data_IF_941166583931
#
_entry.id   IF_941166583931
#
_cell.length_a   1.000
_cell.length_b   1.000
_cell.length_c   1.000
_cell.angle_alpha   90.00
_cell.angle_beta   90.00
_cell.angle_gamma   90.00
#
_symmetry.space_group_name_H-M   'P 1'
#
loop_
_entity.id
_entity.type
_entity.pdbx_description
1 polymer ?
#
# COMPACT_ATOMS: atom_id res chain seq x y z
N UNK A 1 12.15 -6.45 91.17
CA UNK A 1 12.26 -7.53 89.55
C UNK A 1 13.56 -8.26 90.27
N UNK A 2 13.40 -9.40 89.60
CA UNK A 2 15.02 -10.07 90.10
C UNK A 2 15.19 -10.58 88.79
N UNK A 3 15.84 -10.02 87.96
CA UNK A 3 16.28 -10.52 86.12
C UNK A 3 17.00 -11.97 86.22
N UNK A 4 16.66 -12.84 85.95
CA UNK A 4 17.27 -14.28 86.43
C UNK A 4 19.04 -14.07 85.24
N UNK A 5 19.69 -14.40 85.77
CA UNK A 5 20.92 -14.61 84.84
C UNK A 5 20.94 -15.64 84.00
N UNK A 6 20.00 -16.50 83.82
CA UNK A 6 20.04 -17.27 82.73
C UNK A 6 19.28 -16.49 81.58
N UNK A 7 17.99 -15.96 81.90
CA UNK A 7 17.25 -14.87 81.10
C UNK A 7 18.11 -14.00 80.27
N UNK A 8 19.19 -13.30 80.67
CA UNK A 8 20.08 -12.28 80.22
C UNK A 8 21.19 -13.31 79.11
N UNK A 9 21.50 -14.48 79.65
CA UNK A 9 22.11 -15.15 78.60
C UNK A 9 21.48 -15.49 77.40
N UNK A 10 20.09 -16.13 77.67
CA UNK A 10 19.30 -16.34 75.98
C UNK A 10 19.38 -15.03 75.35
N UNK A 11 18.55 -14.30 76.14
CA UNK A 11 18.43 -13.12 74.92
C UNK A 11 19.55 -13.03 74.46
N UNK A 12 21.33 -12.70 74.76
CA UNK A 12 22.15 -12.35 74.25
C UNK A 12 22.57 -13.16 73.38
N UNK A 13 22.13 -15.08 73.38
CA UNK A 13 22.40 -15.85 72.25
C UNK A 13 21.46 -15.43 71.19
N UNK A 14 20.13 -15.43 71.81
CA UNK A 14 19.05 -15.21 70.62
C UNK A 14 19.65 -13.81 69.87
N UNK A 15 20.18 -12.85 70.81
CA UNK A 15 20.64 -11.61 69.30
C UNK A 15 21.67 -12.03 69.02
N UNK A 16 22.27 -13.18 69.07
CA UNK A 16 23.74 -13.24 68.63
C UNK A 16 23.71 -13.68 67.26
N UNK A 17 22.57 -15.04 67.40
CA UNK A 17 21.76 -15.78 66.45
C UNK A 17 21.06 -14.88 65.43
N UNK A 18 20.34 -14.19 65.85
CA UNK A 18 19.80 -12.74 64.61
C UNK A 18 20.96 -12.33 64.15
N UNK A 19 21.77 -11.58 64.37
CA UNK A 19 22.63 -11.11 63.83
C UNK A 19 23.46 -12.03 63.26
N UNK A 20 23.60 -13.13 63.23
CA UNK A 20 24.45 -13.70 62.06
C UNK A 20 23.19 -14.47 60.93
N UNK A 21 22.09 -14.35 61.51
CA UNK A 21 21.05 -14.81 60.33
C UNK A 21 21.27 -13.69 59.43
N UNK A 22 20.89 -12.52 59.58
CA UNK A 22 20.75 -11.30 59.01
C UNK A 22 22.22 -10.78 58.38
N UNK A 23 23.62 -11.27 59.17
CA UNK A 23 25.42 -11.29 58.22
C UNK A 23 24.62 -12.01 57.04
N UNK A 24 23.96 -13.33 57.36
CA UNK A 24 24.10 -14.56 56.21
C UNK A 24 23.33 -14.20 55.07
N UNK A 25 22.42 -13.97 55.41
CA UNK A 25 21.05 -13.09 54.65
C UNK A 25 21.89 -11.50 53.58
N UNK A 26 22.27 -11.09 54.33
CA UNK A 26 22.72 -9.87 53.61
C UNK A 26 24.14 -10.55 52.28
N UNK A 27 24.86 -11.69 53.07
CA UNK A 27 26.00 -12.24 52.47
C UNK A 27 25.27 -12.64 50.96
N UNK A 28 24.23 -13.30 51.33
CA UNK A 28 23.57 -13.64 49.67
C UNK A 28 23.25 -13.10 49.10
N UNK A 29 22.32 -12.24 49.86
CA UNK A 29 21.78 -10.58 48.52
C UNK A 29 22.88 -10.28 47.61
N UNK A 30 24.18 -9.80 48.36
CA UNK A 30 25.28 -9.61 47.76
C UNK A 30 25.73 -10.41 46.70
N UNK A 31 25.86 -11.43 47.02
CA UNK A 31 26.24 -12.19 46.17
C UNK A 31 25.60 -12.54 44.99
N UNK A 32 24.00 -12.92 45.27
CA UNK A 32 23.18 -13.16 43.90
C UNK A 32 22.61 -11.90 43.41
N UNK A 33 22.65 -10.86 44.15
CA UNK A 33 22.58 -9.43 43.70
C UNK A 33 20.71 -9.24 43.58
N UNK A 34 20.43 -10.18 44.17
CA UNK A 34 19.02 -9.77 44.67
C UNK A 34 18.30 -9.33 45.47
N UNK A 35 17.75 -8.79 46.21
CA UNK A 35 16.90 -8.44 47.52
C UNK A 35 16.27 -9.28 48.28
N UNK A 36 15.80 -10.69 47.82
CA UNK A 36 14.48 -11.30 48.19
C UNK A 36 15.05 -12.77 47.02
N UNK A 37 15.04 -13.77 47.75
CA UNK A 37 15.29 -15.22 46.53
C UNK A 37 13.91 -15.94 46.49
N UNK A 38 13.01 -15.79 47.56
CA UNK A 38 11.94 -16.58 48.16
C UNK A 38 9.90 -15.65 47.41
N UNK A 39 8.96 -16.55 47.53
CA UNK A 39 8.56 -14.63 47.43
C UNK A 39 7.46 -15.44 48.49
N UNK A 40 8.14 -16.33 49.42
CA UNK A 40 7.89 -15.91 50.51
C UNK A 40 8.45 -15.01 51.91
N UNK A 41 9.74 -14.47 51.16
CA UNK A 41 10.54 -13.53 52.21
C UNK A 41 9.61 -11.97 51.76
N UNK A 42 9.16 -11.67 50.59
CA UNK A 42 8.71 -10.40 50.48
C UNK A 42 7.72 -10.75 49.07
N UNK A 43 6.78 -11.07 49.21
CA UNK A 43 5.52 -11.57 48.50
C UNK A 43 5.09 -10.84 47.81
N UNK A 44 4.65 -9.50 48.19
CA UNK A 44 4.52 -7.80 47.57
C UNK A 44 5.53 -7.56 46.60
N UNK A 45 6.94 -8.34 47.08
CA UNK A 45 8.05 -7.74 45.53
C UNK A 45 8.00 -8.81 44.84
N UNK A 46 7.94 -10.00 45.30
CA UNK A 46 7.71 -10.77 44.47
C UNK A 46 6.70 -10.54 43.10
N UNK A 47 4.91 -10.25 43.99
CA UNK A 47 4.43 -10.27 42.62
C UNK A 47 4.84 -9.18 42.13
N UNK A 48 5.12 -7.61 42.00
CA UNK A 48 5.54 -6.69 41.49
C UNK A 48 6.88 -7.21 40.32
N UNK A 49 7.47 -7.50 40.73
CA UNK A 49 8.90 -8.83 40.12
C UNK A 49 8.19 -9.06 39.08
N UNK A 50 7.58 -10.03 39.35
CA UNK A 50 7.00 -11.03 38.14
C UNK A 50 5.92 -10.13 37.29
N UNK A 51 4.86 -9.04 37.58
CA UNK A 51 4.64 -8.27 36.80
C UNK A 51 5.44 -7.07 35.99
N UNK A 52 6.55 -6.83 36.15
CA UNK A 52 7.67 -6.19 35.84
C UNK A 52 8.55 -7.19 34.51
N UNK A 53 8.47 -8.30 35.19
CA UNK A 53 9.66 -9.23 33.95
C UNK A 53 8.01 -9.59 32.90
N UNK A 54 7.22 -9.91 33.06
CA UNK A 54 6.48 -10.06 31.90
C UNK A 54 6.33 -8.28 31.19
N UNK A 55 6.12 -7.60 31.60
CA UNK A 55 6.04 -6.27 30.96
C UNK A 55 7.45 -6.24 29.84
N UNK A 56 8.96 -6.63 30.72
CA UNK A 56 9.88 -6.49 30.32
C UNK A 56 9.78 -7.26 28.88
N UNK A 57 9.14 -8.48 29.19
CA UNK A 57 9.53 -9.83 28.06
C UNK A 57 8.27 -9.37 26.81
N UNK A 58 6.79 -8.74 27.23
CA UNK A 58 6.37 -8.45 26.39
C UNK A 58 6.97 -6.95 25.67
N UNK A 59 7.38 -6.41 25.94
CA UNK A 59 8.56 -5.62 25.51
C UNK A 59 9.06 -5.64 24.70
N UNK A 60 10.38 -7.05 24.88
CA UNK A 60 11.20 -7.56 23.81
C UNK A 60 10.03 -8.25 23.25
N UNK A 61 9.06 -8.38 22.93
CA UNK A 61 8.46 -9.27 21.87
C UNK A 61 7.99 -8.39 21.37
N UNK A 62 7.46 -7.41 21.24
CA UNK A 62 7.49 -5.66 20.55
C UNK A 62 8.29 -5.55 19.58
N UNK A 63 9.83 -5.30 20.40
CA UNK A 63 11.02 -4.99 19.61
C UNK A 63 10.94 -5.89 18.75
N UNK A 64 10.90 -7.56 18.70
CA UNK A 64 10.86 -8.14 17.69
C UNK A 64 9.86 -7.85 16.40
N UNK A 65 9.14 -8.38 16.57
CA UNK A 65 7.66 -7.41 16.08
C UNK A 65 8.00 -6.43 15.47
N UNK A 66 8.41 -5.49 15.52
CA UNK A 66 8.99 -4.02 15.23
C UNK A 66 10.17 -4.58 14.06
N UNK A 67 11.06 -5.29 14.12
CA UNK A 67 11.68 -5.62 13.33
C UNK A 67 11.85 -6.31 12.22
N UNK A 68 10.64 -7.24 12.53
CA UNK A 68 10.08 -8.13 11.45
C UNK A 68 9.69 -7.01 10.62
N UNK A 69 9.07 -6.48 10.89
CA UNK A 69 7.80 -5.70 10.34
C UNK A 69 8.90 -4.70 9.26
N UNK A 70 9.62 -3.94 9.96
CA UNK A 70 10.11 -3.12 9.22
C UNK A 70 11.34 -3.59 7.93
N UNK A 71 11.98 -5.27 8.56
CA UNK A 71 12.66 -5.57 7.45
C UNK A 71 11.91 -6.71 5.59
N UNK A 72 10.43 -6.62 6.37
CA UNK A 72 9.22 -6.72 5.54
C UNK A 72 8.82 -5.62 4.76
N UNK A 73 8.91 -4.63 5.46
CA UNK A 73 8.82 -3.40 4.79
C UNK A 73 9.36 -2.62 3.21
N UNK A 74 10.90 -2.83 3.93
CA UNK A 74 11.95 -2.77 3.40
C UNK A 74 11.92 -3.50 2.29
N UNK A 75 11.63 -4.94 1.89
CA UNK A 75 11.54 -5.69 0.93
C UNK A 75 10.53 -5.07 0.00
N UNK A 76 9.49 -4.63 0.28
CA UNK A 76 8.10 -4.29 -0.38
C UNK A 76 8.45 -2.78 -0.81
N UNK A 77 9.31 -2.44 -0.12
CA UNK A 77 9.33 -0.73 -0.93
C UNK A 77 10.87 -1.23 -1.77
N UNK A 78 11.69 -1.83 -1.81
CA UNK A 78 12.69 -2.23 -2.85
C UNK A 78 12.17 -3.08 -3.84
N UNK A 79 10.82 -3.89 -3.94
CA UNK A 79 9.81 -4.13 -5.29
C UNK A 79 9.25 -3.47 -5.77
N UNK A 80 8.70 -2.26 -4.91
CA UNK A 80 8.37 -1.12 -5.34
C UNK A 80 8.74 0.09 -6.30
N UNK A 81 10.09 0.37 -5.96
CA UNK A 81 11.05 0.82 -6.61
C UNK A 81 11.82 0.22 -7.89
N UNK A 82 11.84 -1.22 -7.74
CA UNK A 82 12.01 -2.28 -8.74
C UNK A 82 10.83 -1.82 -10.09
N UNK A 83 9.78 -1.78 -9.47
CA UNK A 83 8.46 -1.84 -10.38
C UNK A 83 8.64 -1.00 -10.98
N UNK A 84 8.80 0.73 -10.67
CA UNK A 84 8.70 2.03 -10.76
C UNK A 84 9.55 1.72 -12.00
N UNK A 85 10.68 1.20 -11.51
CA UNK A 85 11.97 0.88 -12.53
C UNK A 85 11.67 0.50 -14.15
N UNK A 86 10.81 -0.63 -13.97
CA UNK A 86 10.29 -1.70 -14.86
C UNK A 86 9.01 -0.71 -15.87
N UNK A 87 8.13 0.02 -14.98
CA UNK A 87 7.37 0.61 -15.63
C UNK A 87 7.88 2.05 -16.59
N UNK A 88 8.99 2.65 -16.30
CA UNK A 88 9.50 3.79 -16.65
C UNK A 88 10.08 3.01 -18.03
N UNK A 89 10.82 1.76 -17.80
CA UNK A 89 11.67 1.33 -18.85
C UNK A 89 10.24 0.90 -20.08
N UNK A 90 9.22 0.51 -19.16
CA UNK A 90 8.27 -0.06 -20.69
C UNK A 90 7.58 0.65 -21.42
N UNK A 91 7.02 2.43 -19.98
CA UNK A 91 6.66 3.70 -21.00
C UNK A 91 8.35 4.02 -22.25
N UNK A 92 9.24 4.11 -21.98
CA UNK A 92 10.29 4.50 -23.22
C UNK A 92 10.10 3.76 -24.01
N UNK A 93 9.96 2.38 -23.96
CA UNK A 93 9.77 1.34 -25.27
C UNK A 93 8.35 1.64 -26.04
N UNK A 94 7.34 2.01 -24.74
CA UNK A 94 6.24 2.63 -26.00
C UNK A 94 6.62 3.91 -26.18
N UNK A 95 7.25 4.68 -26.31
CA UNK A 95 7.30 5.97 -26.50
C UNK A 95 8.08 5.87 -28.28
N UNK A 96 9.16 5.36 -28.13
CA UNK A 96 10.15 4.50 -29.17
C UNK A 96 8.95 3.81 -30.15
N UNK A 97 8.53 2.96 -29.71
CA UNK A 97 7.06 2.59 -30.21
C UNK A 97 6.49 3.07 -31.35
N UNK A 98 6.15 4.83 -30.77
CA UNK A 98 4.82 5.48 -31.42
C UNK A 98 5.74 6.03 -32.32
N UNK A 99 6.85 5.86 -32.81
CA UNK A 99 7.73 6.68 -33.81
C UNK A 99 7.06 6.06 -35.07
N UNK A 100 6.29 7.30 -35.91
CA UNK A 100 6.17 6.56 -37.29
C UNK A 100 7.34 6.19 -38.11
N UNK A 101 8.47 6.03 -38.05
CA UNK A 101 9.56 6.05 -39.09
C UNK A 101 10.00 4.83 -38.44
N UNK A 102 9.67 4.44 -37.41
CA UNK A 102 9.59 2.75 -37.52
C UNK A 102 8.83 1.54 -38.37
N UNK A 103 9.88 0.57 -38.78
CA UNK A 103 8.68 -0.23 -39.53
C UNK A 103 8.39 -1.28 -38.48
N UNK A 104 7.40 -2.46 -39.25
CA UNK A 104 7.12 -3.21 -38.65
C UNK A 104 7.78 -4.47 -37.66
N UNK A 105 9.15 -4.43 -38.54
CA UNK A 105 9.57 -5.70 -37.27
C UNK A 105 10.77 -4.89 -36.54
N UNK A 106 10.69 -3.57 -36.09
CA UNK A 106 11.50 -3.13 -35.62
C UNK A 106 10.56 -2.43 -34.12
N UNK A 107 9.09 -2.75 -34.60
CA UNK A 107 8.17 -2.31 -33.90
C UNK A 107 7.60 -3.74 -32.94
N UNK A 108 7.96 -5.38 -33.84
CA UNK A 108 7.91 -6.16 -33.11
C UNK A 108 9.01 -6.31 -31.97
N UNK A 109 10.30 -6.31 -32.50
CA UNK A 109 11.14 -6.04 -31.54
C UNK A 109 10.89 -5.79 -29.92
N UNK A 110 10.44 -4.33 -29.94
CA UNK A 110 10.21 -3.12 -29.04
C UNK A 110 8.70 -3.85 -28.20
N UNK A 111 7.78 -4.59 -28.67
CA UNK A 111 6.84 -5.69 -28.91
C UNK A 111 7.39 -6.25 -27.70
N UNK A 112 8.10 -7.51 -28.15
CA UNK A 112 8.96 -8.53 -27.20
C UNK A 112 10.06 -8.24 -26.02
N UNK A 113 10.29 -6.59 -26.14
CA UNK A 113 11.15 -5.95 -25.07
C UNK A 113 10.23 -6.03 -24.35
N UNK A 114 8.74 -5.20 -24.52
CA UNK A 114 7.84 -4.85 -23.49
C UNK A 114 7.40 -6.26 -22.82
N UNK A 115 7.20 -7.38 -23.51
CA UNK A 115 7.28 -8.67 -23.04
C UNK A 115 7.94 -8.71 -21.92
N UNK A 116 8.83 -8.79 -21.91
CA UNK A 116 10.42 -9.19 -21.52
C UNK A 116 9.61 -8.22 -20.13
N UNK A 117 9.84 -6.96 -20.16
CA UNK A 117 9.20 -5.94 -18.61
C UNK A 117 7.97 -6.41 -18.11
N UNK A 118 6.63 -6.96 -19.12
CA UNK A 118 5.88 -7.47 -18.26
C UNK A 118 6.27 -8.89 -17.55
N UNK A 119 7.13 -9.69 -18.04
CA UNK A 119 7.45 -10.90 -16.69
C UNK A 119 8.65 -10.54 -15.70
N UNK A 120 9.13 -9.56 -15.82
CA UNK A 120 9.97 -9.23 -14.59
C UNK A 120 9.17 -8.55 -14.15
N UNK A 121 8.19 -7.72 -14.61
CA UNK A 121 7.33 -7.12 -13.65
C UNK A 121 6.12 -8.47 -12.66
N UNK A 122 6.33 -9.30 -13.19
CA UNK A 122 5.32 -10.43 -12.78
C UNK A 122 5.94 -11.43 -11.71
N UNK A 123 7.28 -11.33 -11.92
CA UNK A 123 8.24 -11.67 -10.99
C UNK A 123 8.55 -10.98 -9.49
N UNK A 124 8.61 -9.63 -9.66
CA UNK A 124 8.34 -8.51 -8.70
C UNK A 124 7.15 -8.55 -8.46
N UNK A 125 5.93 -8.67 -8.92
CA UNK A 125 4.93 -8.61 -7.70
C UNK A 125 4.79 -10.25 -6.93
N UNK A 126 5.24 -11.35 -7.28
CA UNK A 126 5.53 -12.53 -6.89
C UNK A 126 6.35 -13.10 -6.27
N UNK A 127 7.53 -11.62 -5.69
CA UNK A 127 8.91 -11.43 -4.86
C UNK A 127 8.31 -12.22 -3.50
N UNK A 128 9.23 -13.28 -2.71
CA UNK A 128 8.99 -13.75 -1.60
C UNK A 128 10.04 -12.77 -0.72
N UNK A 129 9.80 -12.68 0.95
CA UNK A 129 11.15 -12.72 1.41
C UNK A 129 12.13 -13.73 1.74
N UNK A 130 12.84 -13.65 2.88
CA UNK A 130 13.99 -14.16 3.01
C UNK A 130 13.52 -16.32 3.57
N UNK A 131 12.24 -15.80 4.22
CA UNK A 131 11.43 -17.21 4.71
C UNK A 131 10.47 -17.74 3.51
N UNK A 132 10.31 -16.98 2.49
CA UNK A 132 9.47 -18.20 1.39
C UNK A 132 8.31 -17.47 1.16
N UNK A 133 7.73 -16.53 2.36
CA UNK A 133 6.41 -15.59 2.46
C UNK A 133 6.73 -14.68 1.33
N UNK A 134 5.39 -15.31 0.03
CA UNK A 134 5.34 -13.71 -0.63
C UNK A 134 4.55 -12.18 0.05
N UNK A 135 5.25 -11.36 -0.42
CA UNK A 135 5.07 -9.85 -0.52
C UNK A 135 3.55 -9.90 -0.70
N UNK A 136 3.29 -9.87 -1.63
CA UNK A 136 1.83 -8.96 -1.91
C UNK A 136 0.88 -10.01 -2.05
N UNK A 137 1.03 -11.03 -1.30
CA UNK A 137 -0.46 -12.19 -1.29
C UNK A 137 -1.35 -11.89 0.00
N UNK A 138 -0.99 -10.64 0.37
CA UNK A 138 -2.05 -10.34 1.68
C UNK A 138 -2.14 -11.60 3.09
N UNK A 139 -3.00 -12.20 3.40
CA UNK A 139 -2.43 -12.99 4.80
C UNK A 139 -2.18 -14.45 4.15
N UNK A 140 -2.58 -14.75 2.71
CA UNK A 140 -2.05 -15.67 1.64
C UNK A 140 -0.58 -16.10 1.70
N UNK A 141 0.35 -15.62 2.53
CA UNK A 141 1.84 -15.62 2.66
C UNK A 141 2.10 -17.07 1.79
N UNK A 142 1.73 -17.99 1.95
CA UNK A 142 2.36 -19.09 1.28
C UNK A 142 1.84 -19.25 -0.58
N UNK A 143 0.93 -18.48 -0.40
CA UNK A 143 0.30 -18.42 -2.04
C UNK A 143 0.73 -18.00 -2.96
N UNK A 144 1.35 -18.28 -4.31
CA UNK A 144 1.89 -16.97 -5.15
C UNK A 144 1.10 -16.13 -5.54
N UNK A 145 0.57 -14.93 -5.39
CA UNK A 145 0.02 -14.09 -5.58
C UNK A 145 -0.24 -13.97 -6.84
N UNK A 146 0.41 -13.50 -8.01
CA UNK A 146 -0.25 -13.56 -9.86
C UNK A 146 0.36 -14.47 -10.39
N UNK A 147 -0.24 -15.03 -11.34
CA UNK A 147 -0.26 -15.82 -12.47
C UNK A 147 -0.76 -15.41 -13.52
N UNK A 148 0.11 -15.27 -14.60
CA UNK A 148 -0.32 -15.49 -16.44
C UNK A 148 -1.53 -16.60 -16.32
N UNK A 149 -2.76 -15.63 -16.78
CA UNK A 149 -3.65 -16.47 -17.77
C UNK A 149 -3.85 -16.16 -18.32
N UNK A 150 -5.05 -16.68 -19.73
CA UNK A 150 -5.24 -16.42 -20.70
C UNK A 150 -5.56 -15.13 -21.39
N UNK A 151 -6.66 -14.62 -20.40
CA UNK A 151 -7.09 -13.27 -20.38
C UNK A 151 -6.24 -12.03 -19.83
N UNK A 152 -5.25 -12.68 -19.30
CA UNK A 152 -4.86 -11.55 -18.47
C UNK A 152 -3.85 -12.19 -16.87
N UNK A 153 -3.41 -11.09 -16.01
CA UNK A 153 -2.52 -11.64 -14.98
C UNK A 153 -4.13 -12.21 -13.90
N UNK A 154 -3.74 -12.62 -13.17
CA UNK A 154 -4.98 -12.89 -12.30
C UNK A 154 -4.34 -13.32 -10.75
N UNK A 155 -5.19 -12.49 -9.92
CA UNK A 155 -4.78 -12.55 -8.41
C UNK A 155 -5.25 -13.56 -7.57
N UNK A 156 -4.44 -14.02 -6.88
CA UNK A 156 -4.79 -15.41 -5.62
C UNK A 156 -4.40 -15.19 -4.80
N UNK A 157 -4.03 -14.50 -4.27
CA UNK A 157 -3.73 -13.72 -2.56
C UNK A 157 -5.52 -13.43 -2.60
N UNK A 158 -4.68 -12.83 -1.16
CA UNK A 158 -6.39 -12.02 -0.57
C UNK A 158 -6.16 -10.88 -0.23
N UNK A 159 -7.49 -10.04 -0.15
CA UNK A 159 -7.29 -8.36 0.04
C UNK A 159 -7.44 -7.83 1.49
N UNK A 160 -6.93 -8.83 2.07
CA UNK A 160 -6.63 -8.28 3.46
C UNK A 160 -5.31 -8.42 3.94
N UNK A 161 -4.37 -7.28 4.46
CA UNK A 161 -3.06 -7.29 5.10
C UNK A 161 -2.95 -7.25 6.20
N UNK A 162 -2.27 -8.44 6.55
CA UNK A 162 -1.82 -9.00 8.17
C UNK A 162 -1.03 -7.71 9.34
N UNK A 163 -1.70 -7.84 10.06
CA UNK A 163 -1.33 -6.86 11.56
C UNK A 163 -0.07 -7.66 12.41
N UNK A 164 0.52 -6.69 12.50
CA UNK A 164 1.53 -6.86 13.68
C UNK A 164 1.19 -6.11 14.63
N UNK A 165 1.56 -6.80 16.23
CA UNK A 165 1.15 -5.85 17.20
C UNK A 165 2.58 -5.84 17.90
N UNK A 166 2.72 -4.05 17.75
CA UNK A 166 4.36 -3.75 18.28
C UNK A 166 4.18 -2.77 19.17
N UNK A 167 2.70 -2.55 20.40
CA UNK A 167 2.81 -1.92 21.45
C UNK A 167 1.20 -2.45 21.89
N UNK A 168 1.28 -2.43 23.38
CA UNK A 168 0.26 -3.00 23.92
C UNK A 168 -0.81 -2.63 23.52
N UNK A 169 -0.93 -1.22 22.27
CA UNK A 169 -1.86 -0.22 21.97
C UNK A 169 -2.23 -0.13 20.33
N UNK A 170 -0.80 -0.63 19.90
CA UNK A 170 -0.95 -0.82 18.34
C UNK A 170 -0.71 -1.64 17.46
N UNK A 171 -1.14 -1.88 16.59
CA UNK A 171 -0.57 -2.86 15.45
C UNK A 171 -0.86 -1.76 14.17
N UNK A 172 0.30 -2.55 13.43
CA UNK A 172 0.87 -2.12 11.88
C UNK A 172 0.55 -2.83 11.48
N UNK A 173 0.20 -2.94 9.64
CA UNK A 173 0.33 -3.88 8.40
C UNK A 173 2.08 -4.20 7.91
N UNK A 174 2.05 -5.11 7.72
CA UNK A 174 3.48 -5.25 7.54
C UNK A 174 4.05 -5.71 5.82
N UNK A 175 2.50 -5.18 5.57
CA UNK A 175 2.85 -5.34 3.89
C UNK A 175 1.38 -4.79 3.44
N UNK A 176 1.63 -4.27 1.75
CA UNK A 176 0.05 -4.25 1.54
C UNK A 176 -0.33 -5.47 0.46
N UNK A 177 -2.07 -5.64 0.23
CA UNK A 177 -2.09 -6.31 -0.80
C UNK A 177 -1.50 -6.09 -1.81
N UNK A 178 -1.39 -7.33 -3.14
CA UNK A 178 -0.87 -7.72 -4.44
C UNK A 178 -2.41 -6.27 -5.27
N UNK A 179 -3.62 -6.94 -4.67
CA UNK A 179 -4.40 -5.88 -5.71
C UNK A 179 -4.88 -4.15 -5.41
N UNK A 180 -4.38 -3.85 -4.01
CA UNK A 180 -4.05 -2.29 -3.63
C UNK A 180 -2.81 -1.79 -4.76
N UNK A 181 -1.88 -2.67 -4.87
CA UNK A 181 -0.45 -2.01 -5.29
C UNK A 181 -0.58 -1.76 -6.70
N UNK A 182 -1.15 -3.51 -7.32
CA UNK A 182 -0.71 -3.91 -9.02
C UNK A 182 -2.30 -3.77 -9.66
N UNK A 183 -3.64 -3.96 -9.23
CA UNK A 183 -4.52 -3.94 -9.80
C UNK A 183 -5.31 -2.87 -9.02
N UNK A 184 -5.30 -1.98 -8.72
CA UNK A 184 -6.66 -0.98 -8.52
C UNK A 184 -6.01 -0.14 -8.47
N UNK A 185 -5.74 0.27 -9.62
CA UNK A 185 -5.19 1.70 -10.65
C UNK A 185 -6.03 2.26 -11.20
N UNK A 186 -6.34 3.38 -10.57
CA UNK A 186 -7.56 4.27 -11.20
C UNK A 186 -7.08 4.81 -12.74
N UNK A 187 -7.66 4.02 -13.85
CA UNK A 187 -7.03 4.71 -15.29
C UNK A 187 -7.37 6.14 -15.29
N UNK A 188 -6.87 6.51 -16.50
CA UNK A 188 -6.86 7.81 -17.29
C UNK A 188 -5.88 8.71 -15.76
N UNK A 189 -6.57 9.60 -15.16
CA UNK A 189 -5.77 11.23 -14.36
C UNK A 189 -6.22 10.49 -13.21
N UNK A 190 -6.64 9.28 -12.95
CA UNK A 190 -7.39 9.29 -11.25
C UNK A 190 -8.01 9.84 -11.07
N UNK A 191 -9.13 10.07 -11.80
CA UNK A 191 -10.66 10.87 -11.52
C UNK A 191 -11.49 10.43 -12.67
N UNK A 192 -10.71 10.58 -13.78
CA UNK A 192 -11.68 9.92 -15.25
C UNK A 192 -10.65 9.70 -16.30
N UNK A 193 -11.46 8.78 -17.41
CA UNK A 193 -10.77 8.58 -18.25
C UNK A 193 -11.39 8.51 -19.88
N UNK A 194 -10.47 9.24 -20.83
CA UNK A 194 -10.54 9.44 -22.02
C UNK A 194 -10.51 8.50 -23.20
N UNK A 195 -11.83 7.56 -23.60
CA UNK A 195 -11.43 7.34 -24.96
C UNK A 195 -12.00 7.75 -26.19
N UNK A 196 -11.53 7.39 -27.45
CA UNK A 196 -12.37 7.83 -28.67
C UNK A 196 -13.46 6.42 -28.82
N UNK A 197 -14.43 7.75 -28.99
CA UNK A 197 -16.09 6.69 -29.35
C UNK A 197 -15.52 5.71 -30.53
N UNK A 198 -16.21 4.51 -30.37
CA UNK A 198 -16.58 3.80 -31.46
C UNK A 198 -17.28 3.87 -32.32
N UNK A 199 -17.47 5.09 -32.90
CA UNK A 199 -18.16 5.50 -33.81
C UNK A 199 -18.10 6.11 -34.75
N UNK A 200 -16.30 6.63 -33.99
CA UNK A 200 -15.41 7.64 -34.84
C UNK A 200 -14.45 7.36 -36.18
N UNK A 201 -15.15 7.82 -37.17
CA UNK A 201 -13.99 8.01 -38.20
C UNK A 201 -13.38 8.33 -38.76
N UNK A 202 -13.20 9.42 -37.86
CA UNK A 202 -11.66 10.31 -37.85
C UNK A 202 -10.72 10.31 -37.32
N UNK A 203 -9.33 10.87 -37.24
CA UNK A 203 -8.07 10.99 -36.79
C UNK A 203 -8.16 11.93 -35.57
N UNK A 204 -8.89 11.88 -35.08
CA UNK A 204 -8.85 12.93 -33.81
C UNK A 204 -8.87 12.25 -32.33
N UNK A 205 -7.76 12.21 -31.92
CA UNK A 205 -7.43 12.34 -30.27
C UNK A 205 -7.45 13.27 -29.52
N UNK A 206 -7.80 12.47 -28.07
CA UNK A 206 -8.01 13.51 -26.63
C UNK A 206 -7.20 13.34 -26.16
N UNK A 207 -6.50 14.09 -25.11
CA UNK A 207 -5.65 13.79 -24.26
C UNK A 207 -6.43 12.98 -22.50
N UNK A 208 -5.63 12.71 -21.88
CA UNK A 208 -6.51 12.20 -20.46
C UNK A 208 -7.05 13.68 -19.32
N UNK A 209 -6.73 14.62 -20.21
CA UNK A 209 -7.21 16.14 -19.65
C UNK A 209 -6.81 15.83 -17.83
N UNK A 210 -7.32 16.62 -17.22
CA UNK A 210 -6.91 16.86 -15.56
C UNK A 210 -8.38 17.74 -14.98
N UNK A 211 -8.95 17.29 -13.67
CA UNK A 211 -9.76 18.02 -13.30
C UNK A 211 -8.95 19.31 -12.29
N UNK A 212 -8.83 20.52 -12.91
CA UNK A 212 -8.73 21.85 -12.60
C UNK A 212 -9.37 22.53 -11.69
N UNK A 213 -10.52 22.52 -11.43
CA UNK A 213 -11.25 22.82 -10.41
C UNK A 213 -12.38 21.66 -10.04
N UNK A 214 -12.11 21.35 -9.02
CA UNK A 214 -12.72 20.16 -7.82
C UNK A 214 -14.38 20.65 -7.62
N UNK A 215 -14.14 21.95 -7.87
CA UNK A 215 -15.80 22.22 -6.92
C UNK A 215 -16.52 22.56 -8.03
N UNK A 216 -16.12 22.89 -9.50
CA UNK A 216 -16.86 22.50 -10.64
C UNK A 216 -17.14 21.51 -11.59
N UNK A 217 -15.92 20.28 -10.50
CA UNK A 217 -16.16 19.20 -11.33
C UNK A 217 -17.83 18.28 -11.10
N UNK A 218 -18.53 17.38 -12.09
CA UNK A 218 -19.56 17.01 -11.46
C UNK A 218 -19.64 15.42 -12.27
N UNK A 219 -19.32 14.82 -11.52
CA UNK A 219 -19.00 13.30 -12.06
C UNK A 219 -20.07 12.36 -12.59
N UNK A 220 -19.67 12.32 -13.99
CA UNK A 220 -20.46 12.36 -15.05
C UNK A 220 -20.38 11.27 -16.25
N UNK A 221 -20.71 10.84 -17.57
CA UNK A 221 -20.30 10.57 -18.88
C UNK A 221 -20.54 11.54 -19.58
N UNK A 222 -19.26 12.16 -20.26
CA UNK A 222 -19.56 13.65 -20.98
C UNK A 222 -19.02 12.91 -22.35
N UNK A 223 -19.81 13.20 -23.64
CA UNK A 223 -19.52 13.22 -24.96
C UNK A 223 -19.34 14.00 -25.47
N UNK A 224 -17.78 14.74 -26.16
CA UNK A 224 -17.45 15.35 -27.02
C UNK A 224 -17.72 15.43 -28.26
N UNK A 225 -18.29 16.03 -28.91
CA UNK A 225 -19.34 16.22 -30.49
C UNK A 225 -18.75 17.14 -31.29
N UNK A 226 -18.01 17.02 -32.49
CA UNK A 226 -18.01 17.67 -33.44
C UNK A 226 -18.85 17.79 -34.65
N UNK A 227 -19.55 18.55 -34.37
CA UNK A 227 -20.70 18.63 -35.80
C UNK A 227 -19.91 19.18 -37.11
N UNK A 228 -19.42 19.98 -36.88
CA UNK A 228 -18.18 20.36 -38.40
C UNK A 228 -16.28 20.55 -37.49
N UNK A 229 -15.74 20.77 -38.39
CA UNK A 229 -14.10 21.02 -37.95
C UNK A 229 -13.85 21.95 -37.38
N UNK A 230 -14.96 22.91 -36.80
CA UNK A 230 -14.47 23.96 -36.13
C UNK A 230 -15.43 23.88 -34.60
N UNK A 231 -16.90 23.43 -35.16
CA UNK A 231 -17.78 23.40 -33.91
C UNK A 231 -18.11 22.24 -33.08
N UNK A 232 -18.29 22.49 -31.88
CA UNK A 232 -18.22 21.33 -30.67
C UNK A 232 -19.40 21.48 -29.82
N UNK A 233 -19.77 20.18 -29.49
CA UNK A 233 -20.63 20.11 -28.20
C UNK A 233 -20.02 19.26 -27.24
N UNK A 234 -20.10 19.79 -25.77
CA UNK A 234 -20.21 18.47 -25.15
C UNK A 234 -21.55 18.20 -24.58
N UNK A 235 -21.95 17.31 -24.36
CA UNK A 235 -23.22 16.49 -24.05
C UNK A 235 -23.07 15.63 -22.58
N UNK A 236 -23.95 15.70 -21.47
CA UNK A 236 -23.70 14.35 -20.92
C UNK A 236 -24.76 13.54 -21.10
N UNK A 237 -24.93 12.53 -20.78
CA UNK A 237 -25.35 11.02 -20.76
C UNK A 237 -27.06 11.06 -19.80
N UNK A 238 -27.52 12.48 -19.40
CA UNK A 238 -28.75 12.20 -19.01
C UNK A 238 -30.07 11.20 -19.87
N UNK A 239 -31.12 10.89 -18.96
CA UNK A 239 -31.91 10.57 -19.26
C UNK A 239 -33.01 11.03 -19.01
N UNK A 240 -33.77 11.42 -19.86
CA UNK A 240 -34.03 11.05 -21.18
C UNK A 240 -33.81 11.53 -22.49
N UNK A 241 -32.86 12.86 -22.38
CA UNK A 241 -31.97 13.52 -23.22
C UNK A 241 -31.08 14.42 -22.80
N UNK A 242 -29.62 14.09 -22.79
CA UNK A 242 -28.61 14.61 -23.00
C UNK A 242 -28.97 15.97 -22.70
N UNK A 243 -27.86 16.43 -22.00
CA UNK A 243 -27.84 17.98 -21.50
C UNK A 243 -26.91 18.23 -22.40
N UNK A 244 -26.91 19.69 -22.99
CA UNK A 244 -25.50 20.31 -23.48
C UNK A 244 -24.99 20.99 -21.86
N UNK A 245 -23.99 20.48 -21.93
CA UNK A 245 -23.04 21.06 -21.05
C UNK A 245 -22.21 22.34 -21.17
N UNK A 246 -21.76 22.30 -22.75
CA UNK A 246 -20.45 23.14 -22.96
C UNK A 246 -20.68 23.19 -24.62
N UNK A 247 -20.48 24.38 -25.23
CA UNK A 247 -20.40 24.29 -26.46
C UNK A 247 -19.43 25.08 -27.33
N UNK A 248 -19.01 25.44 -28.22
CA UNK A 248 -17.91 26.20 -28.80
C UNK A 248 -17.87 26.31 -30.43
N UNK A 249 -17.19 27.31 -31.29
CA UNK A 249 -17.00 27.26 -32.40
C UNK A 249 -15.35 28.09 -32.12
N UNK A 250 -14.99 27.68 -33.83
CA UNK A 250 -13.71 28.16 -33.82
C UNK A 250 -12.93 27.51 -33.26
N UNK A 251 -13.08 25.91 -32.94
CA UNK A 251 -12.04 25.32 -32.96
C UNK A 251 -10.56 24.86 -33.74
N UNK A 252 -9.03 24.86 -33.35
CA UNK A 252 -8.11 24.76 -33.54
C UNK A 252 -7.17 23.56 -33.12
N UNK A 253 -7.19 22.56 -33.79
CA UNK A 253 -6.39 21.44 -33.51
C UNK A 253 -5.15 21.95 -32.38
N UNK A 254 -5.18 21.14 -31.29
CA UNK A 254 -4.36 21.70 -30.24
C UNK A 254 -4.88 22.63 -28.93
N UNK A 255 -6.17 22.83 -29.13
CA UNK A 255 -6.35 23.72 -28.16
C UNK A 255 -7.59 22.94 -27.14
N UNK A 256 -6.99 23.73 -25.93
CA UNK A 256 -7.83 22.92 -24.75
C UNK A 256 -9.63 23.33 -25.03
N UNK A 257 -9.93 21.94 -24.62
CA UNK A 257 -11.24 22.76 -24.34
C UNK A 257 -12.11 22.61 -22.98
N UNK A 258 -12.50 23.30 -22.22
CA UNK A 258 -12.79 23.54 -21.30
C UNK A 258 -14.12 23.31 -20.74
N UNK A 259 -14.83 22.06 -19.99
CA UNK A 259 -16.10 22.39 -19.22
C UNK A 259 -15.95 21.82 -17.69
N UNK A 260 -16.81 21.87 -17.12
CA UNK A 260 -17.08 21.67 -15.52
C UNK A 260 -16.10 21.50 -15.03
N UNK A 261 -15.13 22.31 -15.27
CA UNK A 261 -13.69 22.47 -14.78
C UNK A 261 -12.62 21.77 -14.97
N UNK A 262 -12.76 20.69 -16.04
CA UNK A 262 -12.12 20.54 -16.72
C UNK A 262 -11.41 20.40 -17.83
N UNK A 263 -10.11 21.01 -18.13
CA UNK A 263 -9.54 21.42 -19.52
C UNK A 263 -9.28 19.71 -19.84
N UNK A 264 -9.07 19.72 -21.57
CA UNK A 264 -8.73 18.57 -22.07
C UNK A 264 -8.39 18.99 -23.49
N UNK A 265 -7.16 18.64 -23.62
CA UNK A 265 -7.05 19.03 -25.52
C UNK A 265 -7.19 18.24 -26.14
N UNK A 266 -7.98 18.70 -27.42
CA UNK A 266 -7.84 18.24 -28.83
C UNK A 266 -7.25 18.03 -29.81
N UNK A 267 -6.27 17.09 -29.91
CA UNK A 267 -5.25 17.02 -31.20
C UNK A 267 -5.40 17.12 -32.50
N UNK A 268 -6.84 16.67 -32.92
CA UNK A 268 -7.48 16.87 -34.16
C UNK A 268 -8.81 17.15 -34.12
N UNK A 269 -9.36 17.44 -35.18
CA UNK A 269 -11.32 17.72 -34.84
C UNK A 269 -11.37 17.03 -36.29
N UNK A 270 -11.79 16.16 -35.63
CA UNK A 270 -12.97 15.12 -36.86
C UNK A 270 -14.09 14.90 -36.52
N UNK A 271 -15.56 14.65 -37.15
CA UNK A 271 -16.76 14.11 -37.05
C UNK A 271 -16.32 13.13 -36.40
N UNK A 272 -16.22 13.29 -34.95
CA UNK A 272 -16.32 12.26 -33.94
C UNK A 272 -16.80 11.98 -32.35
N UNK A 273 -17.58 11.35 -31.86
CA UNK A 273 -17.49 10.91 -30.56
C UNK A 273 -16.49 10.91 -29.45
N UNK A 274 -15.93 11.57 -28.51
CA UNK A 274 -14.96 11.52 -27.28
C UNK A 274 -16.31 10.90 -26.38
N UNK A 275 -16.33 9.93 -25.78
CA UNK A 275 -16.77 9.46 -24.47
C UNK A 275 -16.09 9.65 -23.20
N UNK A 276 -16.57 10.33 -22.32
CA UNK A 276 -15.64 9.87 -21.16
C UNK A 276 -16.32 9.26 -20.09
N UNK A 277 -15.50 8.22 -19.61
CA UNK A 277 -16.60 7.44 -18.94
C UNK A 277 -15.55 7.02 -17.39
N UNK A 278 -16.34 7.50 -16.55
CA UNK A 278 -16.50 7.44 -14.99
C UNK A 278 -15.64 6.13 -14.27
N UNK A 279 -14.25 6.31 -14.29
CA UNK A 279 -14.16 4.82 -13.44
C UNK A 279 -14.20 4.83 -11.77
N UNK A 280 -15.50 4.89 -11.47
CA UNK A 280 -15.44 5.24 -9.69
C UNK A 280 -15.80 3.80 -9.67
N UNK A 281 -14.86 2.79 -8.97
CA UNK A 281 -15.07 1.77 -8.24
C UNK A 281 -16.02 0.55 -8.39
N UNK A 282 -15.78 -0.43 -9.48
CA UNK A 282 -16.32 -1.54 -9.49
C UNK A 282 -16.85 -1.93 -10.70
N UNK A 283 -16.30 -2.46 -11.77
CA UNK A 283 -16.42 -3.22 -13.03
C UNK A 283 -17.76 -3.04 -14.15
N UNK A 284 -17.22 -2.60 -14.97
CA UNK A 284 -17.83 -2.68 -16.03
C UNK A 284 -17.10 -1.89 -17.00
N UNK A 285 -15.76 -3.03 -17.89
CA UNK A 285 -14.97 -2.48 -19.21
C UNK A 285 -16.20 -3.27 -19.87
N UNK A 286 -17.00 -2.55 -20.76
CA UNK A 286 -17.98 -2.25 -22.05
C UNK A 286 -16.66 -2.43 -22.98
N UNK A 287 -15.84 -3.44 -23.36
CA UNK A 287 -15.62 -3.40 -24.62
C UNK A 287 -16.15 -3.30 -26.29
#
# INVERSE_FOLDING_TARGET
>A
MRLSTAGMHRSSIDAILEHQFQMAKTQQQITTGKKFQTAAEDPIGATRAAVLDRTVAENAQFGRNSNIVEARLNYEEQSLADASSLLQAARDLALQGANSTLGPVERKMLANDVRQQLAAMLDVSNRDDSNGEYLFAGTRTSTKPFALGATGVNYQGDLSSRQIRISSSQSIADGHTGVDVFMNIAEGNGVFGTQVGAANTGSGSIDVGRVSDKSSWVADNYTLQFTNATDWTVVDDATPTPNVVASGTGFQPGQSITFRGCPCHVMSASTGTCTESQSNSSFGVNW
#
